data_IF_885267757542
#
_entry.id   IF_885267757542
#
_cell.length_a   1.000
_cell.length_b   1.000
_cell.length_c   1.000
_cell.angle_alpha   90.00
_cell.angle_beta   90.00
_cell.angle_gamma   90.00
#
_symmetry.space_group_name_H-M   'P 1'
#
loop_
_entity.id
_entity.type
_entity.pdbx_description
1 polymer ?
#
# COMPACT_ATOMS: atom_id res chain seq x y z
N UNK A 1 -41.61 34.31 -31.33
CA UNK A 1 -40.57 33.07 -31.08
C UNK A 1 -39.59 33.41 -30.38
N UNK A 2 -39.02 33.23 -29.56
CA UNK A 2 -37.51 33.46 -28.31
C UNK A 2 -37.10 32.62 -27.65
N UNK A 3 -36.84 31.65 -28.19
CA UNK A 3 -36.64 30.27 -27.18
C UNK A 3 -35.57 30.70 -26.29
N UNK A 4 -35.54 30.23 -25.63
CA UNK A 4 -34.83 30.03 -24.17
C UNK A 4 -33.42 29.76 -24.61
N UNK A 5 -32.43 30.05 -23.64
CA UNK A 5 -31.02 29.97 -23.37
C UNK A 5 -31.02 29.68 -21.48
N UNK A 6 -31.53 28.58 -21.88
CA UNK A 6 -31.26 28.30 -19.80
C UNK A 6 -29.33 28.20 -19.87
N UNK A 7 -28.71 28.49 -18.76
CA UNK A 7 -27.37 28.70 -18.51
C UNK A 7 -27.13 26.55 -18.11
N UNK A 8 -26.72 26.05 -19.09
CA UNK A 8 -25.73 24.89 -19.06
C UNK A 8 -25.34 24.94 -17.82
N UNK A 9 -25.58 24.46 -16.28
CA UNK A 9 -24.91 24.32 -14.93
C UNK A 9 -23.59 23.72 -15.07
N UNK A 10 -22.56 23.88 -15.58
CA UNK A 10 -21.53 22.96 -15.50
C UNK A 10 -20.96 22.60 -14.15
N UNK A 11 -21.23 21.20 -14.12
CA UNK A 11 -20.73 20.21 -12.51
C UNK A 11 -19.26 20.67 -12.83
N UNK A 12 -18.63 21.39 -12.23
CA UNK A 12 -17.54 21.44 -11.73
C UNK A 12 -17.18 20.44 -11.00
N UNK A 13 -17.25 18.96 -11.37
CA UNK A 13 -16.41 18.11 -10.59
C UNK A 13 -14.72 18.19 -9.88
N UNK A 14 -14.95 18.33 -8.85
CA UNK A 14 -14.11 18.75 -7.82
C UNK A 14 -12.99 17.67 -8.09
N UNK A 15 -12.06 17.92 -9.28
CA UNK A 15 -11.00 17.32 -9.38
C UNK A 15 -10.05 16.92 -7.81
N UNK A 16 -9.87 15.85 -7.47
CA UNK A 16 -8.99 15.80 -5.97
C UNK A 16 -7.38 16.05 -6.92
N UNK A 17 -6.94 16.79 -5.79
CA UNK A 17 -5.20 16.67 -6.60
C UNK A 17 -4.21 15.57 -6.66
N UNK A 18 -3.57 15.01 -7.35
CA UNK A 18 -3.12 13.64 -7.42
C UNK A 18 -1.96 13.24 -6.50
N UNK A 19 -1.57 14.85 -5.70
CA UNK A 19 -0.56 14.79 -4.37
C UNK A 19 -1.33 14.25 -2.99
N UNK A 20 -2.90 14.54 -3.27
CA UNK A 20 -3.46 14.78 -2.03
C UNK A 20 -3.99 12.69 -1.74
N UNK A 21 -4.37 12.40 -3.66
CA UNK A 21 -4.88 11.01 -3.79
C UNK A 21 -3.35 10.13 -3.14
N UNK A 22 -2.29 10.92 -3.24
CA UNK A 22 -0.49 9.52 -3.33
C UNK A 22 -0.56 9.64 -1.49
N UNK A 23 -0.92 11.03 -1.10
CA UNK A 23 -0.68 11.04 0.36
C UNK A 23 -1.52 10.61 1.24
N UNK A 24 -2.91 10.32 0.73
CA UNK A 24 -3.93 9.20 1.34
C UNK A 24 -3.67 8.00 1.59
N UNK A 25 -3.15 7.85 0.24
CA UNK A 25 -2.78 6.59 0.15
C UNK A 25 -1.32 5.79 0.02
N UNK A 26 -0.46 6.46 0.21
CA UNK A 26 0.80 5.99 1.11
C UNK A 26 0.59 6.44 2.65
N UNK A 27 -0.62 6.55 3.21
CA UNK A 27 -0.42 7.04 4.58
C UNK A 27 -1.63 5.35 4.95
N UNK A 28 -2.22 5.62 4.08
CA UNK A 28 -3.33 3.96 4.26
C UNK A 28 -2.42 2.47 4.75
N UNK A 29 -1.71 2.46 3.20
CA UNK A 29 -0.53 1.48 3.06
C UNK A 29 0.70 1.43 4.39
N UNK A 30 1.06 2.60 4.43
CA UNK A 30 1.82 2.69 5.75
C UNK A 30 1.57 2.44 6.72
N UNK A 31 0.22 2.73 7.16
CA UNK A 31 -0.56 1.93 8.50
C UNK A 31 -0.98 0.50 7.91
N UNK A 32 -2.87 0.64 7.92
CA UNK A 32 -3.46 -0.79 8.15
C UNK A 32 -2.78 -2.09 6.74
N UNK A 33 -2.55 -1.40 5.57
CA UNK A 33 -2.09 -1.73 4.41
C UNK A 33 -0.78 -2.87 5.11
N UNK A 34 -0.09 -2.23 5.99
CA UNK A 34 1.43 -2.64 6.74
C UNK A 34 1.28 -3.72 7.98
N UNK A 35 -0.10 -3.94 8.59
CA UNK A 35 -0.79 -4.51 9.90
C UNK A 35 1.20 -5.73 9.82
N UNK A 36 0.87 -6.25 9.43
CA UNK A 36 1.98 -7.59 9.96
C UNK A 36 3.39 -6.55 10.23
N UNK A 37 3.74 -5.29 9.32
CA UNK A 37 5.40 -5.10 9.88
C UNK A 37 5.19 -3.94 11.37
N UNK A 38 3.89 -3.69 11.79
CA UNK A 38 3.43 -3.12 13.00
C UNK A 38 3.34 -4.23 14.16
N UNK A 39 3.35 -5.28 13.48
CA UNK A 39 3.06 -6.57 14.61
C UNK A 39 4.20 -6.98 14.72
N UNK A 40 5.53 -7.08 13.87
CA UNK A 40 6.88 -7.47 14.19
C UNK A 40 7.42 -6.14 14.98
N UNK A 41 7.23 -5.10 14.42
CA UNK A 41 7.79 -4.02 15.34
C UNK A 41 7.40 -3.97 16.90
N UNK A 42 6.47 -4.45 16.89
CA UNK A 42 5.88 -4.26 18.32
C UNK A 42 6.19 -5.38 18.98
N UNK A 43 7.00 -6.40 18.95
CA UNK A 43 6.96 -7.39 19.57
C UNK A 43 8.70 -7.23 19.81
N UNK A 44 9.42 -5.90 19.28
CA UNK A 44 10.82 -5.74 19.32
C UNK A 44 10.88 -5.06 20.87
N UNK A 45 11.87 -5.74 21.83
CA UNK A 45 11.59 -5.58 23.44
C UNK A 45 11.92 -3.95 23.70
N UNK A 46 12.95 -3.27 22.49
CA UNK A 46 13.71 -2.11 22.76
C UNK A 46 12.32 -1.02 22.11
N UNK A 47 11.50 -1.66 21.20
CA UNK A 47 10.34 -0.21 21.55
C UNK A 47 9.37 -0.53 22.21
N UNK A 48 9.33 -0.57 23.66
CA UNK A 48 8.86 0.03 24.84
C UNK A 48 8.26 1.38 25.68
N UNK A 49 7.49 1.51 25.77
CA UNK A 49 7.08 2.58 26.21
C UNK A 49 7.00 3.90 25.49
N UNK A 50 7.59 5.15 25.65
CA UNK A 50 7.25 6.41 24.99
C UNK A 50 8.22 6.45 24.12
N UNK A 51 9.69 5.80 24.02
CA UNK A 51 10.41 5.66 22.99
C UNK A 51 9.88 4.56 21.83
N UNK A 52 9.26 3.64 22.23
CA UNK A 52 8.57 3.00 20.90
C UNK A 52 8.11 3.66 20.23
N UNK A 53 7.01 4.59 21.11
CA UNK A 53 5.83 5.48 19.90
C UNK A 53 6.65 6.03 19.30
N UNK A 54 7.51 6.73 19.71
CA UNK A 54 8.17 8.10 19.14
C UNK A 54 9.06 7.13 17.71
N UNK A 55 9.65 5.96 18.08
CA UNK A 55 9.70 5.08 16.97
C UNK A 55 9.33 4.68 15.75
N UNK A 56 7.90 4.29 16.14
CA UNK A 56 7.09 4.04 15.47
C UNK A 56 6.13 5.14 14.62
N UNK A 57 6.31 6.02 14.91
CA UNK A 57 5.75 7.30 15.07
C UNK A 57 6.92 7.11 13.25
N UNK A 58 8.13 7.37 13.80
CA UNK A 58 8.87 8.25 12.77
C UNK A 58 9.35 7.20 11.59
N UNK A 59 9.06 6.10 12.19
CA UNK A 59 9.35 5.04 11.22
C UNK A 59 8.05 4.90 10.17
N UNK A 60 6.61 4.93 10.47
CA UNK A 60 5.84 5.09 9.72
C UNK A 60 5.76 6.63 8.80
N UNK A 61 6.32 7.80 9.30
CA UNK A 61 6.76 8.90 8.23
C UNK A 61 7.88 8.40 7.39
N UNK A 62 8.30 7.62 7.16
CA UNK A 62 9.74 7.53 6.65
C UNK A 62 8.75 6.39 5.41
N UNK A 63 8.11 5.42 6.19
CA UNK A 63 7.49 4.97 5.11
C UNK A 63 6.40 5.50 4.36
N UNK A 64 5.60 6.41 5.31
CA UNK A 64 4.68 7.08 4.20
C UNK A 64 5.50 8.25 3.15
N UNK A 65 6.93 8.80 3.75
CA UNK A 65 6.98 9.36 2.59
C UNK A 65 8.08 8.66 1.44
N UNK A 66 8.53 7.76 1.84
CA UNK A 66 9.37 6.81 0.72
C UNK A 66 7.82 6.54 -0.53
N UNK A 67 6.82 5.39 0.28
CA UNK A 67 5.73 5.63 -0.63
C UNK A 67 5.22 6.81 -1.32
N UNK A 68 5.16 8.03 -0.97
CA UNK A 68 4.33 9.02 -1.67
C UNK A 68 5.67 8.87 -2.39
N UNK A 69 6.67 9.38 -2.53
CA UNK A 69 8.03 9.45 -3.29
C UNK A 69 7.55 9.18 -4.54
N UNK A 70 8.27 7.11 -4.13
CA UNK A 70 7.35 6.49 -5.35
C UNK A 70 6.07 6.62 -5.99
N UNK A 71 5.31 6.90 -5.53
CA UNK A 71 3.99 7.23 -6.31
C UNK A 71 3.90 8.49 -7.14
N UNK A 72 4.54 9.45 -6.28
CA UNK A 72 4.98 10.76 -6.88
C UNK A 72 5.67 10.75 -8.33
N UNK A 73 6.57 9.92 -8.06
CA UNK A 73 7.91 9.32 -9.68
C UNK A 73 6.95 9.04 -10.35
N UNK A 74 5.82 7.64 -10.05
CA UNK A 74 4.94 7.14 -11.38
C UNK A 74 3.81 7.73 -11.50
N UNK A 75 3.84 9.26 -11.31
CA UNK A 75 2.54 10.01 -11.72
C UNK A 75 2.78 10.20 -13.24
N UNK A 76 2.92 9.72 -14.14
CA UNK A 76 3.21 9.89 -15.40
C UNK A 76 1.70 9.77 -15.90
N UNK A 77 0.82 11.00 -16.17
CA UNK A 77 -0.12 11.10 -17.04
C UNK A 77 -1.14 10.24 -16.76
N UNK A 78 -1.70 10.06 -15.30
CA UNK A 78 -3.16 8.98 -15.09
C UNK A 78 -2.47 7.43 -14.50
N UNK A 79 -1.65 7.44 -14.93
CA UNK A 79 -1.31 5.91 -14.05
C UNK A 79 -0.88 5.95 -12.43
N UNK A 80 -1.37 7.03 -11.80
CA UNK A 80 -1.87 6.58 -10.21
C UNK A 80 -2.85 5.59 -9.86
N UNK A 81 -3.92 5.69 -10.35
CA UNK A 81 -5.22 5.02 -10.17
C UNK A 81 -4.59 3.39 -10.14
N UNK A 82 -4.11 2.99 -11.37
CA UNK A 82 -3.93 1.68 -11.40
C UNK A 82 -2.53 1.41 -11.01
N UNK A 83 -1.21 2.13 -10.56
CA UNK A 83 -0.20 1.77 -9.32
C UNK A 83 -0.45 1.45 -8.23
N UNK A 84 -1.49 2.61 -7.88
CA UNK A 84 -2.58 2.52 -6.40
C UNK A 84 -2.83 1.12 -6.22
N UNK A 85 -3.90 0.64 -6.64
CA UNK A 85 -4.58 -0.36 -7.44
C UNK A 85 -3.92 -1.55 -6.77
N UNK A 86 -2.57 -1.84 -7.54
CA UNK A 86 -1.45 -2.84 -7.39
C UNK A 86 -0.79 -2.72 -5.97
N UNK A 87 -0.39 -1.42 -5.88
CA UNK A 87 -0.05 -1.49 -4.71
C UNK A 87 -0.86 -1.88 -3.28
N UNK A 88 -2.27 -2.00 -3.22
CA UNK A 88 -3.06 -1.80 -2.05
C UNK A 88 -3.49 -3.42 -2.53
N UNK A 89 -3.53 -4.06 -3.38
CA UNK A 89 -3.71 -5.46 -3.76
C UNK A 89 -2.69 -6.53 -3.24
N UNK A 90 -1.09 -6.06 -3.63
CA UNK A 90 -0.08 -6.44 -3.49
C UNK A 90 0.35 -6.22 -1.61
N UNK A 91 -0.19 -5.10 -1.31
CA UNK A 91 0.08 -5.12 0.07
C UNK A 91 -0.93 -5.89 1.54
N UNK A 92 -2.44 -6.08 0.51
CA UNK A 92 -3.47 -6.75 1.23
C UNK A 92 -3.00 -8.77 1.25
N UNK A 93 -2.23 -8.84 -0.41
CA UNK A 93 -2.16 -10.16 -0.28
C UNK A 93 -0.28 -10.57 1.15
N UNK A 94 0.23 -9.77 0.98
CA UNK A 94 1.24 -9.90 1.79
C UNK A 94 0.73 -10.13 3.03
N UNK A 95 0.20 -8.90 3.47
CA UNK A 95 -0.39 -8.63 5.15
C UNK A 95 -1.32 -10.40 4.94
N UNK A 96 -1.94 -10.86 4.54
CA UNK A 96 -3.03 -11.96 4.48
C UNK A 96 -2.13 -13.12 5.01
N UNK A 97 -1.13 -13.41 3.96
CA UNK A 97 0.21 -14.41 3.65
C UNK A 97 0.85 -14.31 5.27
N UNK A 98 1.44 -13.22 5.04
CA UNK A 98 2.61 -12.60 6.86
C UNK A 98 1.42 -13.08 8.09
N UNK A 99 0.30 -12.93 7.98
CA UNK A 99 -0.59 -12.99 9.23
C UNK A 99 -1.06 -14.00 9.37
N UNK A 100 -1.59 -15.28 8.21
CA UNK A 100 -2.29 -16.38 8.58
C UNK A 100 -1.56 -17.55 8.26
N UNK A 101 -0.44 -17.64 7.49
CA UNK A 101 0.52 -18.68 7.77
C UNK A 101 2.39 -18.07 8.01
N UNK A 102 2.11 -16.96 8.78
CA UNK A 102 3.19 -16.62 9.51
C UNK A 102 4.48 -16.28 8.83
N UNK A 103 4.55 -16.68 6.93
CA UNK A 103 5.24 -16.55 6.45
C UNK A 103 5.93 -15.85 6.14
N UNK A 104 7.00 -15.09 6.24
CA UNK A 104 8.01 -13.89 5.74
C UNK A 104 8.29 -13.87 4.21
N UNK A 105 7.81 -13.22 3.50
CA UNK A 105 7.92 -12.78 1.92
C UNK A 105 9.70 -12.83 1.70
N UNK A 106 10.49 -13.66 1.80
CA UNK A 106 11.36 -13.50 1.61
C UNK A 106 11.89 -13.87 -0.35
N UNK A 107 13.17 -13.57 -0.62
CA UNK A 107 13.62 -13.67 -1.95
C UNK A 107 13.47 -15.45 -2.12
N UNK A 108 14.45 -16.32 -1.00
CA UNK A 108 14.10 -17.82 -1.11
C UNK A 108 12.31 -18.02 -1.63
N UNK A 109 11.58 -17.38 -1.05
CA UNK A 109 10.32 -18.22 -1.22
C UNK A 109 9.65 -17.54 -2.50
N UNK A 110 9.94 -16.44 -3.13
CA UNK A 110 10.00 -16.37 -4.39
C UNK A 110 10.27 -17.34 -5.78
N UNK A 111 11.83 -17.75 -5.05
CA UNK A 111 12.66 -18.32 -5.91
C UNK A 111 12.03 -19.85 -5.94
N UNK A 112 11.32 -20.09 -4.51
CA UNK A 112 10.90 -21.75 -4.55
C UNK A 112 9.62 -21.51 -5.18
N UNK A 113 8.49 -20.32 -5.25
CA UNK A 113 7.64 -20.60 -5.97
C UNK A 113 7.47 -20.41 -7.71
N UNK A 114 8.65 -19.74 -7.95
CA UNK A 114 9.39 -19.45 -9.37
C UNK A 114 9.73 -20.53 -10.33
N UNK A 115 10.61 -21.41 -9.37
CA UNK A 115 10.92 -22.37 -9.33
C UNK A 115 10.50 -23.94 -9.00
N UNK A 116 9.67 -24.08 -8.41
CA UNK A 116 8.63 -25.09 -8.17
C UNK A 116 7.69 -25.84 -9.00
N UNK A 117 7.84 -26.65 -9.83
CA UNK A 117 7.16 -27.23 -10.93
C UNK A 117 5.90 -27.80 -9.97
N UNK A 118 4.54 -27.47 -10.21
CA UNK A 118 3.60 -27.93 -9.79
C UNK A 118 3.76 -29.58 -9.17
N UNK A 119 4.51 -30.36 -9.82
CA UNK A 119 4.53 -31.61 -9.54
C UNK A 119 5.23 -31.92 -7.68
N UNK A 120 5.92 -30.88 -7.83
CA UNK A 120 6.84 -31.13 -5.95
C UNK A 120 5.93 -30.74 -4.76
N UNK A 121 5.00 -29.50 -5.09
CA UNK A 121 3.72 -29.15 -4.39
C UNK A 121 2.36 -30.31 -3.84
N UNK A 122 2.41 -31.41 -4.59
CA UNK A 122 1.38 -32.22 -4.86
C UNK A 122 2.15 -33.69 -4.28
N UNK A 123 3.62 -33.81 -4.37
CA UNK A 123 4.10 -34.86 -3.59
C UNK A 123 4.25 -34.81 -2.32
N UNK A 124 3.56 -33.25 -1.41
CA UNK A 124 3.58 -33.48 0.19
C UNK A 124 2.65 -33.67 0.25
N UNK A 125 1.19 -33.82 -0.65
CA UNK A 125 0.01 -34.33 -0.18
C UNK A 125 -0.46 -35.48 -0.19
#
# INVERSE_FOLDING_TARGET
>A
MTSEHAPTSETHVPAWHPVWVALLGSLWLASVGNYALWQQVHQLPEVSGLRGLAFALGFGVIITSALTAVLSFLNWRGWLKPVLSVFFLSAASGAYFMVSYGIVIDSTMITNVVQTDTKEALDLL
#
